data_IF_428592718500
#
_entry.id   IF_428592718500
#
_cell.length_a   1.000
_cell.length_b   1.000
_cell.length_c   1.000
_cell.angle_alpha   90.00
_cell.angle_beta   90.00
_cell.angle_gamma   90.00
#
_symmetry.space_group_name_H-M   'P 1'
#
loop_
_entity.id
_entity.type
_entity.pdbx_description
1 polymer ?
#
# COMPACT_ATOMS: atom_id res chain seq x y z
N UNK A 1 -9.68 -16.82 10.00
CA UNK A 1 -8.87 -15.62 10.16
C UNK A 1 -9.60 -14.45 9.82
N UNK A 2 -9.99 -13.36 10.58
CA UNK A 2 -10.27 -12.43 9.49
C UNK A 2 -9.30 -11.91 8.97
N UNK A 3 -9.12 -11.45 8.12
CA UNK A 3 -7.81 -10.38 6.92
C UNK A 3 -8.59 -9.36 6.45
N UNK A 4 -8.25 -7.87 6.58
CA UNK A 4 -8.86 -6.51 6.13
C UNK A 4 -7.80 -6.08 5.12
N UNK A 5 -8.02 -6.08 3.92
CA UNK A 5 -7.47 -5.66 2.66
C UNK A 5 -7.87 -4.11 2.76
N UNK A 6 -6.97 -2.86 2.01
CA UNK A 6 -7.43 -1.51 1.98
C UNK A 6 -6.63 -2.04 0.29
N UNK A 7 -7.90 -1.29 -0.51
CA UNK A 7 -7.64 -1.42 -1.62
C UNK A 7 -8.31 0.27 -2.70
N UNK A 8 -7.40 0.19 -3.55
CA UNK A 8 -7.89 1.24 -4.49
C UNK A 8 -7.82 1.04 -6.25
N UNK A 9 -8.62 1.10 -6.67
CA UNK A 9 -8.66 1.21 -8.16
C UNK A 9 -8.37 2.53 -8.77
N UNK A 10 -7.70 2.24 -10.27
CA UNK A 10 -7.50 3.19 -10.94
C UNK A 10 -7.48 2.95 -11.80
N UNK A 11 -8.24 3.89 -12.76
CA UNK A 11 -8.53 3.82 -14.46
C UNK A 11 -7.28 3.62 -15.28
N UNK A 12 -6.12 4.09 -14.88
CA UNK A 12 -4.54 4.13 -15.81
C UNK A 12 -3.37 3.36 -14.34
N UNK A 13 -2.87 2.73 -15.14
CA UNK A 13 -1.34 1.85 -14.30
C UNK A 13 -0.26 2.93 -14.32
N UNK A 14 -0.18 4.43 -13.87
CA UNK A 14 0.81 4.58 -13.18
C UNK A 14 1.38 4.83 -12.27
N UNK A 15 2.48 3.81 -12.46
CA UNK A 15 3.37 2.87 -11.06
C UNK A 15 3.14 3.92 -9.89
N UNK A 16 4.00 5.14 -10.20
CA UNK A 16 4.50 6.49 -9.62
C UNK A 16 3.27 7.13 -8.35
N UNK A 17 2.48 7.33 -9.17
CA UNK A 17 1.07 7.39 -8.28
C UNK A 17 0.66 6.76 -7.53
N UNK A 18 0.77 5.58 -7.67
CA UNK A 18 0.15 4.01 -7.04
C UNK A 18 1.49 3.99 -5.87
N UNK A 19 2.88 4.61 -5.70
CA UNK A 19 3.58 4.33 -4.80
C UNK A 19 3.48 5.68 -3.68
N UNK A 20 3.71 6.55 -4.63
CA UNK A 20 3.13 7.80 -4.04
C UNK A 20 2.10 7.88 -3.27
N UNK A 21 0.91 7.40 -3.56
CA UNK A 21 0.01 7.16 -2.55
C UNK A 21 -0.28 6.31 -1.82
N UNK A 22 0.52 5.29 -1.90
CA UNK A 22 1.11 4.11 -0.71
C UNK A 22 2.11 5.23 0.72
N UNK A 23 2.81 5.98 0.19
CA UNK A 23 3.58 6.19 0.40
C UNK A 23 3.47 7.35 2.03
N UNK A 24 2.43 8.08 0.87
CA UNK A 24 1.89 9.85 1.61
C UNK A 24 0.31 9.48 2.76
N UNK A 25 -0.27 8.12 2.24
CA UNK A 25 -2.21 8.43 2.69
C UNK A 25 -1.94 6.69 3.36
N UNK A 26 -1.67 5.50 2.90
CA UNK A 26 -2.16 4.60 3.21
C UNK A 26 -0.83 4.06 4.10
N UNK A 27 0.50 4.18 4.23
CA UNK A 27 1.27 3.49 4.94
C UNK A 27 1.27 4.45 6.13
N UNK A 28 1.07 5.27 6.23
CA UNK A 28 1.05 6.76 7.47
C UNK A 28 -0.13 6.50 8.59
N UNK A 29 -1.34 5.81 8.23
CA UNK A 29 -2.23 5.52 9.32
C UNK A 29 -2.08 3.92 10.03
N UNK A 30 -1.60 3.10 8.81
CA UNK A 30 -1.21 2.06 9.49
C UNK A 30 0.01 2.00 10.97
N UNK A 31 0.81 2.45 10.71
CA UNK A 31 2.14 3.14 11.43
C UNK A 31 1.88 4.05 12.69
N UNK A 32 1.16 4.74 12.21
CA UNK A 32 0.28 5.46 13.53
C UNK A 32 -0.41 4.50 14.17
N UNK A 33 -0.78 3.88 13.86
CA UNK A 33 -1.95 2.87 14.64
C UNK A 33 -1.12 1.21 15.26
N UNK A 34 -0.10 1.25 14.93
CA UNK A 34 0.98 0.33 15.54
C UNK A 34 0.71 -0.83 14.95
N UNK A 35 0.01 -1.44 13.43
CA UNK A 35 -0.86 -1.86 12.59
C UNK A 35 0.29 -2.03 11.80
N UNK A 36 0.98 -3.87 12.00
CA UNK A 36 2.12 -4.29 11.23
C UNK A 36 1.49 -4.66 9.64
N UNK A 37 2.17 -3.97 8.78
CA UNK A 37 2.20 -4.31 7.20
C UNK A 37 2.82 -5.51 6.60
N UNK A 38 1.70 -6.66 6.64
CA UNK A 38 2.21 -7.72 5.89
C UNK A 38 3.15 -7.76 4.78
N UNK A 39 2.20 -7.27 3.72
CA UNK A 39 2.86 -7.02 2.67
C UNK A 39 2.18 -6.19 1.65
N UNK A 40 2.97 -5.36 0.61
CA UNK A 40 2.09 -4.58 -0.32
C UNK A 40 2.45 -5.13 -1.90
N UNK A 41 1.13 -5.35 -2.44
CA UNK A 41 1.17 -6.09 -3.37
C UNK A 41 1.03 -4.91 -4.70
N UNK A 42 2.02 -5.08 -5.46
CA UNK A 42 1.87 -3.91 -6.76
C UNK A 42 1.64 -4.89 -8.20
N UNK A 43 1.19 -4.35 -9.19
CA UNK A 43 1.22 -4.78 -10.69
C UNK A 43 2.18 -5.44 -10.82
N UNK A 44 3.55 -4.99 -10.31
CA UNK A 44 5.29 -5.93 -10.29
C UNK A 44 5.37 -7.19 -9.43
N UNK A 45 4.70 -7.11 -8.57
CA UNK A 45 4.54 -8.64 -7.51
C UNK A 45 4.63 -7.83 -6.15
N UNK A 46 5.09 -8.40 -5.32
CA UNK A 46 5.08 -7.82 -3.93
C UNK A 46 6.61 -6.98 -3.87
N UNK A 47 6.18 -5.83 -3.32
CA UNK A 47 7.33 -5.24 -2.64
C UNK A 47 7.19 -4.75 -1.73
N UNK A 48 8.09 -4.22 -1.00
CA UNK A 48 8.48 -3.57 0.54
C UNK A 48 8.91 -1.98 0.01
N UNK A 49 7.77 -1.63 -0.10
CA UNK A 49 7.99 -0.20 -0.10
C UNK A 49 8.72 0.84 1.16
N UNK A 50 10.18 0.43 0.97
CA UNK A 50 10.97 1.29 2.20
C UNK A 50 11.49 2.48 1.41
N UNK A 51 11.64 3.65 1.90
CA UNK A 51 12.18 4.80 1.29
C UNK A 51 13.37 4.20 2.66
#
# INVERSE_FOLDING_TARGET
>A
MLEVATVKLYDRKIALVAADMLNDRVIPPYESYGIPLMRILTDRGTSILRR
#
